data_IF_663061014213
#
_entry.id   IF_663061014213
#
_cell.length_a   1.000
_cell.length_b   1.000
_cell.length_c   1.000
_cell.angle_alpha   90.00
_cell.angle_beta   90.00
_cell.angle_gamma   90.00
#
_symmetry.space_group_name_H-M   'P 1'
#
loop_
_entity.id
_entity.type
_entity.pdbx_description
1 polymer ?
#
# COMPACT_ATOMS: atom_id res chain seq x y z
N UNK A 1 7.98 -24.24 5.34
CA UNK A 1 6.98 -25.53 4.34
C UNK A 1 5.59 -24.58 4.82
N UNK A 2 4.55 -24.40 3.96
CA UNK A 2 3.26 -24.12 4.14
C UNK A 2 2.81 -25.40 5.18
N UNK A 3 2.16 -25.37 6.24
CA UNK A 3 1.57 -26.51 6.70
C UNK A 3 0.55 -27.03 6.19
N UNK A 4 0.10 -28.45 6.41
CA UNK A 4 -0.91 -29.03 5.78
C UNK A 4 -2.27 -28.87 6.37
N UNK A 5 -3.04 -28.43 5.45
CA UNK A 5 -4.77 -27.90 5.85
C UNK A 5 -5.80 -29.25 5.76
N UNK A 6 -6.22 -29.80 6.88
CA UNK A 6 -7.35 -30.50 6.64
C UNK A 6 -8.74 -29.84 6.36
N UNK A 7 -9.09 -29.79 5.44
CA UNK A 7 -10.81 -29.49 5.37
C UNK A 7 -12.11 -30.01 5.65
N UNK A 8 -11.72 -30.72 5.98
CA UNK A 8 -12.81 -31.34 6.79
C UNK A 8 -12.46 -31.42 8.49
N UNK A 9 -12.08 -31.35 9.21
CA UNK A 9 -11.73 -31.01 10.17
C UNK A 9 -11.26 -29.19 10.51
N UNK A 10 -11.24 -28.50 9.16
CA UNK A 10 -11.26 -26.80 9.35
C UNK A 10 -9.73 -26.84 10.69
N UNK A 11 -8.74 -27.51 10.29
CA UNK A 11 -7.79 -26.94 11.19
C UNK A 11 -6.40 -27.58 10.31
N UNK A 12 -5.29 -26.83 11.28
CA UNK A 12 -4.03 -27.39 10.53
C UNK A 12 -3.60 -28.67 11.12
N UNK A 13 -3.00 -29.31 9.85
CA UNK A 13 -2.14 -31.00 10.39
C UNK A 13 -1.05 -30.65 11.16
N UNK A 14 -0.04 -29.33 11.12
CA UNK A 14 0.75 -28.85 11.73
C UNK A 14 0.75 -27.89 13.13
N UNK A 15 1.32 -28.12 13.92
CA UNK A 15 1.48 -27.05 15.28
C UNK A 15 2.04 -25.63 14.46
N UNK A 16 1.11 -24.91 15.28
CA UNK A 16 1.54 -22.95 14.69
C UNK A 16 3.37 -23.08 15.16
N UNK A 17 4.27 -22.02 14.19
CA UNK A 17 5.57 -22.22 15.15
C UNK A 17 5.17 -21.16 16.37
N UNK A 18 4.40 -20.12 15.93
CA UNK A 18 3.95 -18.76 16.85
C UNK A 18 3.07 -19.53 18.01
N UNK A 19 2.43 -20.32 18.23
CA UNK A 19 1.31 -20.79 19.45
C UNK A 19 1.73 -20.64 20.58
N UNK A 20 3.35 -20.21 21.13
CA UNK A 20 3.56 -19.71 22.17
C UNK A 20 3.21 -18.59 22.52
N UNK A 21 2.99 -17.15 21.23
CA UNK A 21 2.49 -15.67 21.47
C UNK A 21 0.78 -16.18 21.67
N UNK A 22 0.25 -17.25 21.52
CA UNK A 22 -1.15 -16.77 21.39
C UNK A 22 -1.95 -18.39 22.10
N UNK A 23 -1.54 -18.17 23.63
CA UNK A 23 -1.72 -18.72 24.54
C UNK A 23 -3.51 -19.53 24.17
N UNK A 24 -4.11 -18.63 23.92
CA UNK A 24 -5.79 -18.47 23.73
C UNK A 24 -6.50 -19.25 22.77
N UNK A 25 -5.35 -19.09 21.56
CA UNK A 25 -5.77 -20.26 20.66
C UNK A 25 -5.05 -21.39 20.89
N UNK A 26 -5.84 -22.26 19.78
CA UNK A 26 -5.19 -23.89 19.87
C UNK A 26 -4.44 -23.91 19.06
N UNK A 27 -3.04 -24.39 19.04
CA UNK A 27 -1.43 -24.34 17.85
C UNK A 27 -2.36 -25.34 16.65
N UNK A 28 -3.61 -25.56 16.63
CA UNK A 28 -3.89 -26.18 15.28
C UNK A 28 -5.09 -25.32 14.75
N UNK A 29 -5.55 -24.21 15.27
CA UNK A 29 -6.35 -23.72 14.55
C UNK A 29 -6.23 -22.74 13.49
N UNK A 30 -7.01 -23.01 12.13
CA UNK A 30 -7.20 -21.96 11.19
C UNK A 30 -7.94 -20.57 11.30
N UNK A 31 -7.36 -20.00 11.13
CA UNK A 31 -7.85 -18.31 11.17
C UNK A 31 -8.27 -18.18 12.15
N UNK A 32 -7.88 -18.47 13.64
CA UNK A 32 -8.23 -18.44 15.17
C UNK A 32 -9.97 -19.32 14.86
N UNK A 33 -10.24 -20.28 14.73
CA UNK A 33 -11.47 -20.49 14.24
C UNK A 33 -12.35 -19.77 14.11
N UNK A 34 -12.16 -18.78 13.33
CA UNK A 34 -13.26 -17.06 13.19
C UNK A 34 -12.84 -17.68 11.53
N UNK A 35 -13.04 -18.51 10.44
CA UNK A 35 -12.44 -18.93 8.46
C UNK A 35 -13.45 -18.32 8.08
N UNK A 36 -14.54 -18.02 8.41
CA UNK A 36 -15.64 -16.93 7.44
C UNK A 36 -15.15 -15.33 7.66
N UNK A 37 -14.85 -14.57 8.71
CA UNK A 37 -14.02 -13.47 8.95
C UNK A 37 -13.20 -13.24 8.65
N UNK A 38 -11.75 -14.18 9.19
CA UNK A 38 -10.32 -14.57 8.57
C UNK A 38 -9.97 -15.38 7.65
N UNK A 39 -8.83 -14.70 6.67
CA UNK A 39 -8.08 -15.19 6.01
C UNK A 39 -6.87 -15.75 6.58
N UNK A 40 -6.09 -16.78 6.70
CA UNK A 40 -5.27 -16.86 6.93
C UNK A 40 -4.57 -17.29 5.77
N UNK A 41 -4.35 -16.03 5.60
CA UNK A 41 -3.28 -15.82 4.27
C UNK A 41 -1.52 -15.55 5.17
N UNK A 42 -0.71 -16.72 4.89
CA UNK A 42 0.44 -17.08 4.49
C UNK A 42 1.06 -15.77 4.51
N UNK A 43 1.44 -14.34 4.38
CA UNK A 43 1.45 -13.33 3.86
C UNK A 43 2.12 -12.28 4.45
N UNK A 44 3.74 -11.87 4.43
CA UNK A 44 3.70 -10.85 5.15
C UNK A 44 4.68 -9.88 4.49
N UNK A 45 4.32 -9.52 3.77
CA UNK A 45 4.54 -8.39 3.01
C UNK A 45 3.16 -7.04 3.33
N UNK A 46 3.17 -6.30 3.77
CA UNK A 46 2.23 -5.25 3.46
C UNK A 46 2.60 -3.79 2.87
N UNK A 47 1.95 -3.48 1.71
CA UNK A 47 2.64 -2.02 1.16
C UNK A 47 2.06 -0.79 1.44
N UNK A 48 2.22 -0.27 2.26
CA UNK A 48 1.11 1.09 2.32
C UNK A 48 1.56 2.17 1.51
N UNK A 49 1.15 2.98 0.46
CA UNK A 49 1.16 3.71 -0.18
C UNK A 49 -0.02 4.98 0.03
N UNK A 50 0.81 6.27 0.98
CA UNK A 50 0.00 7.30 1.38
C UNK A 50 -0.09 8.61 0.38
N UNK A 51 -0.86 9.00 0.56
CA UNK A 51 -1.72 10.30 -0.48
C UNK A 51 -1.01 11.59 0.26
N UNK A 52 -1.65 12.42 -0.08
CA UNK A 52 -1.63 14.00 -0.03
C UNK A 52 -1.89 14.43 1.61
N UNK A 53 -1.00 14.69 2.47
CA UNK A 53 -1.48 15.28 3.47
C UNK A 53 -1.09 16.59 3.75
N UNK A 54 -2.01 17.61 3.72
CA UNK A 54 -2.06 19.15 3.84
C UNK A 54 -1.78 19.64 4.94
N UNK A 55 -1.60 19.11 6.06
CA UNK A 55 -1.16 19.10 7.50
C UNK A 55 -0.04 19.17 7.98
N UNK A 56 1.13 18.17 7.49
CA UNK A 56 2.38 18.00 8.08
C UNK A 56 3.34 18.41 7.65
N UNK A 57 3.24 20.10 7.15
CA UNK A 57 4.30 21.41 7.60
C UNK A 57 3.54 22.69 7.19
N UNK A 58 3.80 23.13 8.33
CA UNK A 58 2.95 24.96 7.91
C UNK A 58 4.02 25.21 6.58
N UNK A 59 5.27 24.07 6.22
CA UNK A 59 6.22 24.79 5.28
C UNK A 59 5.35 24.10 4.00
N UNK A 60 4.48 22.74 4.13
CA UNK A 60 4.32 22.79 2.69
C UNK A 60 2.70 23.57 2.02
N UNK A 61 2.29 24.04 3.28
CA UNK A 61 0.92 25.16 3.07
C UNK A 61 1.77 26.68 2.65
N UNK A 62 2.71 27.21 3.06
CA UNK A 62 3.96 28.17 2.80
C UNK A 62 4.19 28.24 1.44
N UNK A 63 5.01 27.01 1.26
CA UNK A 63 5.02 26.51 -0.40
C UNK A 63 4.48 26.88 -1.32
N UNK A 64 2.98 26.36 -0.87
CA UNK A 64 2.15 26.49 -2.21
C UNK A 64 1.33 27.72 -2.36
N UNK A 65 1.29 28.65 -0.80
CA UNK A 65 0.79 29.63 -1.26
C UNK A 65 2.24 30.81 -1.53
N UNK A 66 3.33 30.54 -1.45
CA UNK A 66 4.82 30.90 -2.64
C UNK A 66 4.79 31.01 -3.98
N UNK A 67 4.07 29.27 -4.15
CA UNK A 67 4.50 28.61 -5.81
C UNK A 67 3.52 29.70 -6.49
N UNK A 68 2.44 30.25 -5.74
CA UNK A 68 1.53 30.72 -6.51
C UNK A 68 1.53 32.10 -6.99
N UNK A 69 2.64 32.36 -6.05
CA UNK A 69 3.09 34.03 -6.09
C UNK A 69 3.56 33.87 -7.52
N UNK A 70 3.86 35.13 -8.21
CA UNK A 70 4.90 35.54 -9.58
C UNK A 70 5.86 36.29 -8.89
N UNK A 71 5.70 36.51 -7.70
CA UNK A 71 7.22 37.47 -6.76
C UNK A 71 8.64 36.43 -6.76
N UNK A 72 8.69 35.25 -6.77
CA UNK A 72 9.98 34.29 -6.04
C UNK A 72 10.65 33.88 -7.70
N UNK A 73 11.76 34.36 -7.90
CA UNK A 73 12.44 33.37 -8.48
C UNK A 73 12.33 31.89 -9.42
N UNK A 74 12.68 31.67 -10.17
CA UNK A 74 12.30 30.16 -10.60
C UNK A 74 12.96 29.49 -9.92
N UNK A 75 14.31 29.93 -10.13
CA UNK A 75 15.90 28.73 -9.06
C UNK A 75 15.05 28.84 -7.98
N UNK A 76 14.65 29.31 -6.79
CA UNK A 76 14.10 29.36 -5.43
C UNK A 76 12.90 28.33 -5.47
N UNK A 77 12.33 28.35 -6.42
CA UNK A 77 11.06 27.73 -6.74
C UNK A 77 11.48 26.48 -7.25
N UNK A 78 12.32 26.07 -7.36
CA UNK A 78 13.38 24.78 -7.95
C UNK A 78 13.57 24.30 -6.84
N UNK A 79 14.21 24.86 -6.05
CA UNK A 79 15.00 24.23 -4.35
C UNK A 79 13.87 24.02 -3.36
N UNK A 80 12.90 25.00 -3.59
CA UNK A 80 12.12 24.85 -2.57
C UNK A 80 10.71 23.57 -2.99
N UNK A 81 10.64 23.03 -4.22
CA UNK A 81 9.87 21.79 -4.98
C UNK A 81 10.67 20.78 -4.69
N UNK A 82 11.85 20.95 -4.36
CA UNK A 82 12.53 19.05 -4.36
C UNK A 82 13.21 19.46 -3.05
N UNK A 83 13.16 20.52 -2.08
CA UNK A 83 12.79 20.23 -0.79
C UNK A 83 11.68 19.27 -0.34
N UNK A 84 10.83 19.98 -0.73
CA UNK A 84 8.86 19.71 -0.88
C UNK A 84 8.71 18.11 -1.35
N UNK A 85 9.47 17.42 -2.15
CA UNK A 85 9.44 16.15 -2.80
C UNK A 85 9.20 15.10 -1.77
N UNK A 86 8.08 14.39 -2.09
CA UNK A 86 7.77 13.35 -1.49
C UNK A 86 8.89 11.92 -0.87
N UNK A 87 9.25 11.80 0.04
CA UNK A 87 10.09 10.45 0.09
C UNK A 87 9.14 9.21 -0.61
N UNK A 88 9.82 8.72 -1.55
CA UNK A 88 9.43 7.90 -3.08
C UNK A 88 9.87 5.94 -2.22
N UNK A 89 11.00 5.97 -1.85
CA UNK A 89 11.60 4.91 -1.62
C UNK A 89 10.65 4.16 -0.67
N UNK A 90 10.74 3.22 -0.20
CA UNK A 90 9.72 2.17 0.47
C UNK A 90 10.83 2.35 2.05
N UNK A 91 9.99 2.45 2.95
CA UNK A 91 10.51 2.26 3.82
C UNK A 91 10.23 1.50 4.78
N UNK A 92 10.72 1.64 6.03
CA UNK A 92 10.04 0.71 7.49
C UNK A 92 9.37 1.77 8.21
N UNK A 93 9.60 2.90 7.52
CA UNK A 93 9.19 3.85 8.51
C UNK A 93 7.71 4.28 8.09
N UNK A 94 6.63 4.74 8.98
CA UNK A 94 5.37 5.42 8.69
C UNK A 94 5.86 7.06 8.09
N UNK A 95 5.90 7.76 7.05
CA UNK A 95 5.97 9.34 7.04
C UNK A 95 3.86 9.59 6.80
N UNK A 96 2.92 8.59 6.63
CA UNK A 96 1.84 9.58 6.22
C UNK A 96 0.97 9.07 7.64
N UNK A 97 0.13 9.71 7.63
CA UNK A 97 -0.67 9.71 9.08
C UNK A 97 -2.27 8.45 8.67
N UNK A 98 -1.92 7.19 8.79
CA UNK A 98 -3.03 6.20 8.53
C UNK A 98 -3.71 6.20 9.51
N UNK A 99 -3.92 7.12 10.93
CA UNK A 99 -5.04 6.90 11.58
C UNK A 99 -5.12 5.81 12.09
N UNK A 100 -4.39 4.83 12.71
CA UNK A 100 -4.40 3.61 12.68
C UNK A 100 -5.17 2.33 11.54
N UNK A 101 -5.18 2.85 10.65
CA UNK A 101 -5.30 1.90 9.15
C UNK A 101 -4.61 0.56 9.49
N UNK A 102 -3.21 1.96 9.28
CA UNK A 102 -2.62 -0.11 8.82
C UNK A 102 -1.94 -0.55 10.38
N UNK A 103 -1.93 0.04 11.54
CA UNK A 103 -2.44 -0.97 12.64
C UNK A 103 -3.28 -2.26 12.07
N UNK A 104 -4.59 -1.32 12.14
CA UNK A 104 -5.47 -2.59 11.49
C UNK A 104 -5.50 -3.62 10.48
N UNK A 105 -4.60 -3.27 9.63
CA UNK A 105 -4.54 -4.16 8.18
C UNK A 105 -3.11 -5.08 8.97
N UNK A 106 -2.23 -4.02 9.34
CA UNK A 106 -1.15 -5.45 10.34
C UNK A 106 -1.75 -6.43 11.30
N UNK A 107 -2.34 -6.27 11.95
CA UNK A 107 -3.67 -6.72 12.90
C UNK A 107 -3.98 -8.12 12.38
N UNK A 108 -4.93 -7.91 10.88
CA UNK A 108 -5.93 -8.31 10.56
C UNK A 108 -5.24 -9.69 9.65
N UNK A 109 -3.75 -9.16 9.13
CA UNK A 109 -3.24 -10.19 8.33
C UNK A 109 -2.22 -10.53 8.96
N UNK A 110 -2.13 -10.32 10.24
CA UNK A 110 -0.57 -10.83 11.15
C UNK A 110 0.42 -10.35 10.28
N UNK A 111 0.59 -9.45 10.00
CA UNK A 111 1.83 -9.01 8.71
C UNK A 111 2.69 -8.08 9.26
N UNK A 112 3.74 -8.57 10.25
CA UNK A 112 4.34 -7.43 10.79
C UNK A 112 5.33 -7.07 9.42
N UNK A 113 5.34 -7.14 8.05
CA UNK A 113 6.59 -7.26 7.08
C UNK A 113 5.49 -6.12 6.68
N UNK A 114 6.06 -4.61 7.05
CA UNK A 114 5.37 -3.60 6.47
C UNK A 114 6.32 -2.63 5.61
N UNK A 115 5.87 -2.16 4.34
CA UNK A 115 6.44 -1.18 3.79
C UNK A 115 5.78 -0.03 3.26
N UNK A 116 6.59 0.96 3.32
CA UNK A 116 6.00 2.84 3.41
C UNK A 116 6.68 2.99 2.22
N UNK A 117 5.44 3.79 1.27
CA UNK A 117 5.84 5.06 0.66
C UNK A 117 4.56 5.70 0.46
N UNK A 118 4.89 6.82 -0.41
CA UNK A 118 4.46 7.91 -1.03
C UNK A 118 3.97 8.39 -2.18
N UNK A 119 2.44 8.20 -2.37
CA UNK A 119 2.51 8.28 -4.05
C UNK A 119 1.64 9.60 -4.59
N UNK A 120 2.24 10.65 -3.04
CA UNK A 120 1.50 12.01 -3.72
C UNK A 120 2.37 13.04 -4.61
N UNK A 121 1.77 13.86 -5.47
CA UNK A 121 2.95 14.86 -6.06
C UNK A 121 2.84 15.83 -5.26
N UNK A 122 3.57 16.81 -5.53
CA UNK A 122 3.74 18.26 -4.95
C UNK A 122 3.19 19.32 -5.70
N UNK A 123 2.20 18.84 -6.78
CA UNK A 123 2.16 20.22 -7.71
C UNK A 123 0.32 19.94 -7.55
N UNK A 124 -0.23 21.11 -6.87
CA UNK A 124 -1.80 21.28 -8.03
C UNK A 124 -2.26 20.33 -8.98
N UNK A 125 -2.89 19.56 -9.43
CA UNK A 125 -3.36 19.05 -11.03
C UNK A 125 -2.19 17.75 -11.26
N UNK A 126 -2.08 17.15 -10.28
CA UNK A 126 -1.29 15.85 -11.09
C UNK A 126 -2.72 15.12 -11.36
N UNK A 127 -2.31 14.40 -12.57
CA UNK A 127 -3.07 13.02 -12.88
C UNK A 127 -3.09 11.90 -12.01
N UNK A 128 -4.03 11.29 -12.49
CA UNK A 128 -4.05 9.77 -11.66
C UNK A 128 -3.13 9.31 -12.66
N UNK A 129 -3.15 9.18 -14.10
CA UNK A 129 -2.78 8.42 -15.20
C UNK A 129 -0.71 8.70 -14.53
N UNK A 130 -0.58 10.11 -14.19
CA UNK A 130 0.92 10.45 -13.80
C UNK A 130 1.46 9.63 -12.59
N UNK A 131 0.61 9.66 -11.27
CA UNK A 131 0.91 9.07 -10.12
C UNK A 131 0.72 7.64 -10.29
N UNK A 132 0.29 6.68 -11.40
CA UNK A 132 0.34 5.34 -11.91
C UNK A 132 1.54 5.11 -12.24
N UNK A 133 1.90 6.21 -12.92
CA UNK A 133 3.11 5.54 -14.42
C UNK A 133 4.00 5.85 -13.43
N UNK A 134 4.42 6.48 -12.02
CA UNK A 134 5.04 6.38 -10.84
C UNK A 134 5.66 5.28 -10.01
N UNK A 135 3.78 4.84 -9.88
CA UNK A 135 3.85 3.45 -9.17
C UNK A 135 4.72 2.27 -9.48
N UNK A 136 4.38 2.17 -11.43
CA UNK A 136 5.11 1.43 -12.11
C UNK A 136 6.85 1.49 -11.99
N UNK A 137 7.17 2.67 -12.22
CA UNK A 137 8.33 2.81 -11.85
C UNK A 137 8.73 2.47 -10.37
N UNK A 138 8.17 2.57 -9.57
CA UNK A 138 8.50 2.38 -7.85
C UNK A 138 8.45 0.40 -7.72
N UNK A 139 7.24 0.26 -8.58
CA UNK A 139 7.29 -1.26 -8.53
C UNK A 139 8.44 -2.22 -8.87
N UNK A 140 8.51 -1.30 -10.37
CA UNK A 140 10.26 -2.20 -11.20
C UNK A 140 11.12 -1.86 -9.88
N UNK A 141 11.37 -0.55 -9.54
CA UNK A 141 12.53 -0.94 -8.32
C UNK A 141 12.42 -1.66 -6.89
N UNK A 142 10.85 -2.34 -6.32
CA UNK A 142 10.87 -3.11 -5.73
C UNK A 142 11.12 -4.62 -6.45
N UNK A 143 11.33 -4.80 -7.59
CA UNK A 143 11.24 -6.24 -7.91
C UNK A 143 12.53 -6.44 -7.82
N UNK A 144 13.66 -4.91 -8.15
CA UNK A 144 15.25 -5.25 -8.02
C UNK A 144 15.47 -5.73 -6.59
N UNK A 145 14.75 -4.59 -5.70
CA UNK A 145 15.09 -4.89 -4.50
C UNK A 145 14.46 -6.32 -3.84
N UNK A 146 13.40 -7.05 -4.30
CA UNK A 146 13.82 -8.13 -4.01
C UNK A 146 13.99 -9.37 -4.31
N UNK A 147 14.41 -9.06 -5.59
CA UNK A 147 15.64 -10.25 -6.75
C UNK A 147 16.98 -9.83 -5.90
N UNK A 148 17.08 -8.45 -5.22
CA UNK A 148 19.04 -8.19 -4.54
C UNK A 148 18.79 -8.91 -3.05
N UNK A 149 17.64 -9.51 -2.63
CA UNK A 149 16.90 -10.05 -1.30
C UNK A 149 17.16 -8.70 -0.32
N UNK A 150 17.18 -7.64 -0.93
CA UNK A 150 17.11 -6.33 0.26
C UNK A 150 15.39 -6.18 0.64
N UNK A 151 14.63 -6.85 0.02
CA UNK A 151 13.05 -7.23 0.41
C UNK A 151 12.82 -8.42 0.36
N UNK A 152 13.15 -8.82 1.89
CA UNK A 152 12.63 -10.48 2.04
C UNK A 152 11.23 -10.88 2.02
N UNK A 153 11.06 -11.78 0.62
CA UNK A 153 10.00 -12.12 0.24
C UNK A 153 9.85 -13.73 0.07
N UNK A 154 9.51 -14.42 1.14
CA UNK A 154 9.39 -16.22 1.22
C UNK A 154 9.07 -16.50 0.04
N UNK A 155 9.00 -17.85 -0.28
CA UNK A 155 8.14 -18.58 -1.47
C UNK A 155 6.35 -18.50 -1.07
N UNK A 156 6.43 -17.93 -0.10
CA UNK A 156 4.82 -18.79 -0.10
C UNK A 156 4.55 -17.04 0.81
N UNK A 157 4.84 -16.33 0.68
CA UNK A 157 4.53 -15.02 0.98
C UNK A 157 3.31 -14.14 -0.23
N UNK A 158 2.76 -13.35 0.03
CA UNK A 158 1.94 -12.68 -0.66
C UNK A 158 2.06 -10.79 -0.53
N UNK A 159 2.08 -10.54 -1.43
CA UNK A 159 2.35 -8.88 -1.21
C UNK A 159 0.66 -8.11 -1.23
N UNK A 160 0.46 -7.56 -0.24
CA UNK A 160 -0.42 -6.66 -0.11
C UNK A 160 -0.12 -5.45 -0.09
N UNK A 161 -1.31 -4.36 -1.09
CA UNK A 161 -1.05 -3.05 -1.13
C UNK A 161 -2.06 -2.45 -1.21
N UNK A 162 -2.10 -1.29 -0.41
CA UNK A 162 -3.10 -0.79 0.53
C UNK A 162 -2.66 0.55 -0.29
N UNK A 163 -3.76 1.69 -0.81
CA UNK A 163 -3.37 2.81 -1.24
C UNK A 163 -3.91 3.64 -0.86
N UNK A 164 -3.99 4.71 0.18
CA UNK A 164 -4.91 5.67 -0.01
C UNK A 164 -5.02 6.79 -0.29
N UNK A 165 -6.31 7.72 -1.22
CA UNK A 165 -6.28 9.02 -1.66
C UNK A 165 -5.11 9.30 -2.82
N UNK A 166 -4.71 9.77 -2.93
CA UNK A 166 -3.75 10.04 -4.29
C UNK A 166 -2.76 8.71 -4.31
N UNK A 167 -2.32 8.07 -3.44
CA UNK A 167 -1.56 6.90 -3.13
C UNK A 167 -2.32 5.32 -4.06
N UNK A 168 -3.81 5.72 -3.86
CA UNK A 168 -4.31 4.84 -4.53
C UNK A 168 -3.63 4.40 -5.95
N UNK A 169 -3.77 5.43 -7.24
CA UNK A 169 -3.16 5.60 -8.28
C UNK A 169 -1.57 4.07 -8.59
N UNK A 170 -1.42 5.09 -7.51
CA UNK A 170 0.44 4.58 -7.15
C UNK A 170 0.42 3.26 -7.11
N UNK A 171 -0.65 2.61 -6.47
CA UNK A 171 -0.44 1.00 -5.68
C UNK A 171 -1.29 0.58 -6.66
N UNK A 172 -1.62 1.22 -7.59
CA UNK A 172 -1.88 0.17 -8.70
C UNK A 172 -0.76 0.36 -9.71
N UNK A 173 -0.28 1.09 -9.61
CA UNK A 173 1.21 0.88 -10.87
C UNK A 173 2.20 0.16 -10.29
N UNK A 174 2.46 0.05 -8.92
CA UNK A 174 3.41 -0.84 -8.35
C UNK A 174 2.81 -2.55 -8.83
N UNK A 175 1.51 -2.48 -8.91
CA UNK A 175 0.76 -4.17 -8.56
C UNK A 175 0.67 -4.43 -9.99
N UNK A 176 0.85 -3.45 -11.29
CA UNK A 176 0.95 -3.70 -12.55
C UNK A 176 2.56 -3.52 -13.11
N UNK A 177 3.51 -2.98 -11.68
CA UNK A 177 4.97 -3.51 -12.75
C UNK A 177 5.34 -4.64 -12.06
N UNK A 178 4.14 -5.22 -10.63
CA UNK A 178 4.89 -6.98 -9.89
C UNK A 178 4.06 -8.10 -11.26
N UNK A 179 3.04 -7.69 -11.71
CA UNK A 179 2.41 -8.32 -12.95
C UNK A 179 3.72 -8.74 -13.65
N UNK A 180 3.84 -7.62 -14.36
CA UNK A 180 5.31 -7.29 -15.73
C UNK A 180 6.16 -7.94 -15.23
N UNK A 181 6.57 -8.20 -14.17
CA UNK A 181 7.86 -8.80 -14.08
C UNK A 181 7.42 -10.63 -13.42
N UNK A 182 5.85 -10.79 -13.54
CA UNK A 182 6.09 -12.42 -13.08
C UNK A 182 5.38 -12.70 -11.76
N UNK A 183 4.78 -11.63 -10.50
CA UNK A 183 4.18 -11.74 -9.35
C UNK A 183 3.10 -11.87 -9.30
N UNK A 184 2.56 -12.02 -10.28
CA UNK A 184 0.88 -11.61 -10.43
C UNK A 184 0.35 -12.79 -9.53
N UNK A 185 0.46 -13.66 -9.15
CA UNK A 185 0.42 -15.04 -8.14
C UNK A 185 0.42 -15.25 -7.00
N UNK A 186 1.48 -14.12 -6.56
CA UNK A 186 1.95 -13.13 -5.28
C UNK A 186 1.14 -12.04 -5.01
N UNK A 187 0.37 -11.47 -5.39
CA UNK A 187 -0.38 -10.45 -5.22
C UNK A 187 -1.25 -10.52 -4.57
N UNK A 188 -1.87 -10.84 -3.29
CA UNK A 188 -3.07 -10.86 -2.44
C UNK A 188 -4.61 -10.40 -2.97
N UNK A 189 -3.95 -8.60 -2.83
CA UNK A 189 -4.71 -8.02 -2.95
C UNK A 189 -4.18 -6.74 -3.75
N UNK A 190 -5.14 -5.91 -3.90
CA UNK A 190 -4.74 -4.42 -3.55
C UNK A 190 -5.91 -3.36 -3.60
N UNK A 191 -6.11 -2.53 -2.49
CA UNK A 191 -7.13 -2.04 -1.81
C UNK A 191 -6.84 -0.52 -1.92
N UNK A 192 -7.90 -0.23 -1.99
CA UNK A 192 -7.93 1.63 -2.94
C UNK A 192 -9.09 2.30 -1.45
N UNK A 193 -8.58 2.91 -0.77
CA UNK A 193 -9.09 3.57 0.02
C UNK A 193 -9.34 5.39 -0.13
N UNK A 194 -10.40 5.52 -0.27
CA UNK A 194 -10.60 7.05 -0.57
C UNK A 194 -9.94 7.65 -2.04
N UNK A 195 -10.11 6.72 -2.76
CA UNK A 195 -9.51 7.05 -4.14
C UNK A 195 -9.37 8.17 -4.69
N UNK A 196 -8.53 8.68 -4.96
CA UNK A 196 -8.20 10.65 -5.65
C UNK A 196 -8.38 9.84 -7.24
N UNK A 197 -9.05 10.33 -7.85
CA UNK A 197 -9.53 10.80 -9.20
C UNK A 197 -9.58 9.06 -9.75
N UNK A 198 -9.96 8.47 -8.59
CA UNK A 198 -10.68 6.80 -9.80
C UNK A 198 -10.79 6.45 -11.00
N UNK A 199 -11.60 7.73 -11.74
CA UNK A 199 -11.34 6.98 -13.04
C UNK A 199 -10.15 7.28 -13.75
N UNK A 200 -9.14 7.75 -13.28
CA UNK A 200 -8.22 8.40 -13.85
C UNK A 200 -6.92 7.48 -14.41
N UNK A 201 -7.31 5.88 -13.60
CA UNK A 201 -6.53 4.70 -13.84
C UNK A 201 -7.36 3.50 -13.82
N UNK A 202 -6.43 2.64 -14.03
CA UNK A 202 -6.99 1.37 -14.08
C UNK A 202 -6.74 0.17 -13.23
N UNK A 203 -7.45 -0.27 -12.28
CA UNK A 203 -7.10 -1.58 -11.66
C UNK A 203 -6.12 -2.89 -12.36
N UNK A 204 -4.93 -3.39 -12.21
CA UNK A 204 -4.32 -4.45 -12.92
C UNK A 204 -5.25 -5.60 -12.87
N UNK A 205 -5.45 -6.38 -14.30
CA UNK A 205 -6.28 -7.46 -14.13
C UNK A 205 -5.98 -9.13 -13.58
N UNK A 206 -6.38 -9.36 -13.21
CA UNK A 206 -5.56 -10.65 -12.50
C UNK A 206 -5.43 -10.96 -10.84
N UNK A 207 -5.90 -9.76 -10.55
CA UNK A 207 -5.55 -9.49 -9.15
C UNK A 207 -7.05 -9.05 -8.40
N UNK A 208 -6.60 -9.46 -7.38
CA UNK A 208 -8.28 -8.80 -6.60
C UNK A 208 -8.01 -7.44 -6.24
N UNK A 209 -8.75 -6.96 -6.41
CA UNK A 209 -9.22 -5.38 -6.34
C UNK A 209 -10.44 -4.94 -5.33
N UNK A 210 -10.26 -4.11 -4.25
CA UNK A 210 -11.00 -3.17 -3.59
C UNK A 210 -11.36 -2.19 -2.96
N UNK A 211 -12.46 -1.57 -3.65
CA UNK A 211 -12.09 -0.19 -2.99
C UNK A 211 -13.19 0.01 -2.07
N UNK A 212 -12.64 1.12 -1.13
CA UNK A 212 -13.43 1.37 -0.42
C UNK A 212 -13.43 2.89 0.18
N UNK A 213 -14.28 3.86 0.06
CA UNK A 213 -14.73 5.26 0.29
C UNK A 213 -16.32 5.33 0.46
N UNK A 214 -16.42 6.76 1.42
CA UNK A 214 -17.77 7.51 2.12
C UNK A 214 -18.34 7.94 1.17
N UNK A 215 -19.51 7.72 1.22
CA UNK A 215 -20.88 8.38 0.02
C UNK A 215 -20.78 9.85 0.10
N UNK A 216 -19.97 10.42 1.38
CA UNK A 216 -19.74 11.95 1.50
C UNK A 216 -18.71 12.39 1.40
N UNK A 217 -17.81 11.41 0.44
CA UNK A 217 -16.11 11.90 0.47
C UNK A 217 -16.54 12.60 -1.22
N UNK A 218 -16.49 13.77 -1.43
CA UNK A 218 -16.40 14.45 -2.32
C UNK A 218 -15.52 13.97 -3.94
N UNK A 219 -14.13 13.79 -3.16
CA UNK A 219 -13.24 13.92 -3.62
C UNK A 219 -13.43 12.29 -4.10
N UNK A 220 -13.58 10.85 -3.56
CA UNK A 220 -13.72 9.72 -4.43
C UNK A 220 -14.87 9.15 -4.98
N UNK A 221 -15.72 10.25 -5.12
CA UNK A 221 -17.25 9.89 -6.32
C UNK A 221 -16.56 9.43 -7.71
N UNK A 222 -17.09 8.20 -7.80
CA UNK A 222 -17.16 7.86 -8.65
C UNK A 222 -17.59 8.95 -10.30
N UNK A 223 -16.79 9.24 -11.02
CA UNK A 223 -16.82 10.12 -12.28
C UNK A 223 -18.10 9.45 -12.79
N UNK A 224 -19.19 9.91 -13.15
CA UNK A 224 -20.44 9.55 -13.99
C UNK A 224 -20.34 9.28 -15.57
#
# INVERSE_FOLDING_TARGET
GARQYDSDGAVWLGTDRLSELYYHIGSYAYCANNPINAIDADGRLIIFVGGFEPNRSVTSAIIGTMMLSNSLPSQMKAVMMASAAPNRDFSKKDYYDWGSVNELYIDTYNDQNALYTQGRTTLPGSSASKRYNMGLEAGRKLVQQILAGEVELTDDETIKLVGHSQGAAYAAGIAQALIDAGYQDRIGFVDYIAAHQPSGFSHPQGVVGRQFGSTRDILSRRGK
#
